data_IF_995690832844
#
_entry.id   IF_995690832844
#
_cell.length_a   1.000
_cell.length_b   1.000
_cell.length_c   1.000
_cell.angle_alpha   90.00
_cell.angle_beta   90.00
_cell.angle_gamma   90.00
#
_symmetry.space_group_name_H-M   'P 1'
#
loop_
_entity.id
_entity.type
_entity.pdbx_description
1 polymer ?
#
# COMPACT_ATOMS: atom_id res chain seq x y z
N UNK A 1 10.72 3.42 8.91
CA UNK A 1 9.61 3.43 8.07
C UNK A 1 9.72 4.46 7.25
N UNK A 2 9.64 3.82 6.21
CA UNK A 2 9.26 4.97 4.60
C UNK A 2 8.24 6.04 4.66
N UNK A 3 6.77 5.52 6.11
CA UNK A 3 5.89 6.13 5.98
C UNK A 3 6.03 6.86 7.59
N UNK A 4 5.58 7.66 7.58
CA UNK A 4 5.57 9.08 8.99
C UNK A 4 4.54 8.21 9.91
N UNK A 5 3.36 7.65 9.36
CA UNK A 5 2.41 7.17 10.17
C UNK A 5 2.28 5.98 10.80
N UNK A 6 3.42 4.89 10.22
CA UNK A 6 3.45 3.66 10.33
C UNK A 6 4.71 3.22 11.74
N UNK A 7 3.80 2.60 12.62
CA UNK A 7 4.96 1.89 13.60
C UNK A 7 4.84 0.84 13.35
N UNK A 8 5.99 0.01 13.69
CA UNK A 8 6.32 -1.39 13.56
C UNK A 8 5.82 -2.34 14.27
N UNK A 9 5.05 -2.14 15.19
CA UNK A 9 4.02 -2.78 16.36
C UNK A 9 2.64 -2.95 15.91
N UNK A 10 2.27 -2.17 14.64
CA UNK A 10 1.07 -2.00 14.16
C UNK A 10 0.70 -3.56 13.56
N UNK A 11 -0.41 -4.28 13.58
CA UNK A 11 -0.66 -5.51 13.02
C UNK A 11 -1.38 -5.29 11.41
N UNK A 12 -1.00 -4.16 11.23
CA UNK A 12 -1.11 -4.51 9.33
C UNK A 12 -0.08 -4.04 8.77
N UNK A 13 1.79 -3.34 9.98
CA UNK A 13 2.73 -2.63 9.54
C UNK A 13 3.10 -3.84 7.93
N UNK A 14 3.38 -4.95 8.30
CA UNK A 14 4.44 -5.80 7.44
C UNK A 14 2.84 -5.88 6.11
N UNK A 15 2.41 -6.01 6.22
CA UNK A 15 1.14 -6.10 4.63
C UNK A 15 1.40 -4.99 4.45
N UNK A 16 1.15 -3.80 4.54
CA UNK A 16 1.44 -2.36 4.56
C UNK A 16 3.14 -2.51 3.51
N UNK A 17 3.86 -3.01 4.03
CA UNK A 17 5.11 -2.89 3.59
C UNK A 17 5.33 -3.84 2.50
N UNK A 18 4.35 -4.53 2.89
CA UNK A 18 4.73 -5.79 1.28
C UNK A 18 4.15 -5.10 0.25
N UNK A 19 2.54 -4.61 0.26
CA UNK A 19 2.13 -4.08 -0.95
C UNK A 19 2.73 -3.03 -1.28
N UNK A 20 3.52 -1.79 -0.51
CA UNK A 20 3.73 -0.79 -1.36
C UNK A 20 5.34 -0.99 -1.64
N UNK A 21 6.19 -2.26 -1.18
CA UNK A 21 7.74 -2.80 -2.38
C UNK A 21 7.07 -3.79 -3.60
N UNK A 22 6.19 -3.79 -3.28
CA UNK A 22 5.82 -4.48 -4.53
C UNK A 22 4.86 -4.14 -5.59
N UNK A 23 5.28 -2.37 -5.08
CA UNK A 23 4.43 -1.86 -6.15
C UNK A 23 2.86 -2.09 -6.19
N UNK A 24 2.26 -2.63 -5.35
CA UNK A 24 0.56 -2.92 -5.30
C UNK A 24 0.03 -1.50 -4.91
N UNK A 25 0.58 -1.02 -3.54
CA UNK A 25 -0.38 0.03 -3.51
C UNK A 25 1.05 1.30 -3.18
N UNK A 26 0.24 2.24 -3.36
CA UNK A 26 1.33 3.84 -3.23
C UNK A 26 0.62 4.47 -2.18
N UNK A 27 1.86 5.04 -1.42
CA UNK A 27 1.23 6.47 -0.32
C UNK A 27 0.17 6.86 -0.84
N UNK A 28 -0.86 7.40 -0.16
CA UNK A 28 -1.76 8.47 -0.01
C UNK A 28 -1.29 9.55 -0.42
N UNK A 29 -0.43 10.31 0.14
CA UNK A 29 0.22 11.44 0.20
C UNK A 29 1.93 11.55 -0.26
N UNK A 30 2.70 11.58 -0.70
CA UNK A 30 3.66 11.33 -1.13
C UNK A 30 4.75 12.41 -0.54
N UNK A 31 4.17 13.19 -0.39
CA UNK A 31 4.40 14.90 0.19
C UNK A 31 4.80 14.70 1.61
N UNK A 32 3.78 14.18 2.46
CA UNK A 32 3.53 13.98 3.68
C UNK A 32 4.65 12.50 4.15
N UNK A 33 4.60 11.38 2.69
CA UNK A 33 5.37 10.41 3.21
C UNK A 33 4.46 9.53 4.61
N UNK A 34 2.73 9.77 4.24
CA UNK A 34 1.72 9.12 5.00
C UNK A 34 0.53 7.94 3.96
N UNK A 35 0.71 6.64 4.86
CA UNK A 35 0.43 5.68 3.96
C UNK A 35 -1.27 5.82 4.13
N UNK A 36 -2.07 6.31 5.27
CA UNK A 36 -3.20 5.97 5.76
C UNK A 36 -3.90 5.11 5.73
N UNK A 37 -3.54 3.95 6.21
CA UNK A 37 -4.38 2.55 6.14
C UNK A 37 -5.31 2.57 6.59
N UNK A 38 -5.87 2.98 7.36
CA UNK A 38 -7.20 3.36 7.31
C UNK A 38 -8.45 4.24 6.94
N UNK A 39 -7.57 5.18 6.35
CA UNK A 39 -8.34 5.88 5.43
C UNK A 39 -9.32 5.38 3.93
N UNK A 40 -10.26 6.22 3.71
CA UNK A 40 -10.87 5.60 2.49
C UNK A 40 -9.75 5.06 1.04
N UNK A 41 -10.11 4.51 0.46
CA UNK A 41 -9.45 4.25 -0.94
C UNK A 41 -10.43 4.44 -2.30
N UNK A 42 -9.65 5.25 -3.19
CA UNK A 42 -10.88 5.21 -4.30
C UNK A 42 -10.88 4.54 -5.12
N UNK A 43 -12.02 3.87 -5.96
CA UNK A 43 -12.66 2.91 -6.46
C UNK A 43 -11.83 2.62 -7.06
N UNK A 44 -11.17 3.45 -8.07
CA UNK A 44 -10.15 3.77 -9.01
C UNK A 44 -8.84 2.99 -8.35
N UNK A 45 -8.09 3.88 -7.52
CA UNK A 45 -6.65 3.53 -6.82
C UNK A 45 -7.21 1.71 -6.65
N UNK A 46 -8.73 0.87 -5.82
CA UNK A 46 -8.62 -0.09 -5.61
C UNK A 46 -8.22 -1.15 -6.87
N UNK A 47 -8.92 -0.69 -7.76
CA UNK A 47 -9.15 -1.18 -9.22
C UNK A 47 -8.02 -1.20 -9.84
N UNK A 48 -7.01 -0.31 -9.96
CA UNK A 48 -5.28 0.04 -9.68
C UNK A 48 -4.58 -1.10 -8.96
N UNK A 49 -4.87 -0.97 -7.76
CA UNK A 49 -4.26 -2.14 -6.98
C UNK A 49 -4.19 -3.62 -6.89
N UNK A 50 -5.67 -4.39 -7.42
CA UNK A 50 -6.31 -5.11 -7.62
C UNK A 50 -5.51 -5.94 -8.97
N UNK A 51 -5.21 -4.91 -10.16
CA UNK A 51 -4.91 -5.02 -11.53
C UNK A 51 -3.02 -5.74 -11.14
N UNK A 52 -2.81 -4.61 -10.67
CA UNK A 52 -1.28 -4.91 -10.17
C UNK A 52 -1.17 -6.26 -9.46
N UNK A 53 -1.49 -6.34 -8.74
CA UNK A 53 -1.57 -7.55 -7.43
C UNK A 53 -1.93 -8.98 -8.42
N UNK A 54 -2.59 -8.89 -8.89
CA UNK A 54 -2.75 -10.18 -10.26
C UNK A 54 -1.65 -10.25 -11.18
N UNK A 55 -1.32 -8.92 -12.23
CA UNK A 55 -0.26 -9.42 -12.55
C UNK A 55 1.16 -9.91 -12.10
N UNK A 56 1.15 -9.57 -10.77
CA UNK A 56 2.19 -9.78 -9.94
C UNK A 56 2.19 -11.18 -9.71
N UNK A 57 0.93 -12.14 -9.33
CA UNK A 57 0.85 -13.32 -9.03
C UNK A 57 0.63 -14.48 -10.68
N UNK A 58 0.60 -13.91 -11.66
CA UNK A 58 0.75 -14.17 -12.75
C UNK A 58 2.35 -14.28 -13.63
N UNK A 59 3.36 -13.75 -12.71
CA UNK A 59 4.45 -13.75 -12.61
C UNK A 59 4.98 -14.88 -12.54
N UNK A 60 4.46 -15.86 -11.86
CA UNK A 60 5.19 -17.03 -10.66
C UNK A 60 4.66 -18.10 -11.27
#
# INVERSE_FOLDING_TARGET
SPFTDLRNDLPYFNAVILCTTRGIMVAKDLISGEFDAMGDVSGAEALLSLRVLRTQLEKY
#
